data_IF_522706706082
#
_entry.id   IF_522706706082
#
_cell.length_a   1.000
_cell.length_b   1.000
_cell.length_c   1.000
_cell.angle_alpha   90.00
_cell.angle_beta   90.00
_cell.angle_gamma   90.00
#
_symmetry.space_group_name_H-M   'P 1'
#
loop_
_entity.id
_entity.type
_entity.pdbx_description
1 polymer ?
#
# COMPACT_ATOMS: atom_id res chain seq x y z
N UNK A 1 -12.32 15.74 -10.00
CA UNK A 1 -11.15 14.21 -10.14
C UNK A 1 -10.15 14.15 -9.39
N UNK A 2 -9.95 13.18 -8.75
CA UNK A 2 -8.92 13.26 -7.82
C UNK A 2 -7.71 12.54 -8.99
N UNK A 3 -6.38 12.99 -8.51
CA UNK A 3 -5.38 11.84 -9.50
C UNK A 3 -5.61 10.48 -9.30
N UNK A 4 -5.65 9.88 -10.03
CA UNK A 4 -5.56 8.18 -9.01
C UNK A 4 -3.73 7.84 -9.90
N UNK A 5 -3.17 8.28 -8.93
CA UNK A 5 -1.74 7.33 -8.64
C UNK A 5 -1.99 5.94 -8.23
N UNK A 6 -1.36 5.38 -9.15
CA UNK A 6 -1.18 3.79 -8.08
C UNK A 6 0.18 3.49 -7.32
N UNK A 7 -0.25 4.17 -6.12
CA UNK A 7 0.83 4.00 -4.89
C UNK A 7 1.77 3.23 -4.40
N UNK A 8 0.96 1.41 -4.90
CA UNK A 8 1.96 0.33 -4.69
C UNK A 8 1.34 -0.57 -6.08
N UNK A 9 2.14 -1.37 -6.56
CA UNK A 9 2.27 -1.98 -7.24
C UNK A 9 2.68 -3.61 -6.91
N UNK A 10 1.57 -4.45 -6.93
CA UNK A 10 2.32 -6.15 -6.80
C UNK A 10 1.67 -6.64 -7.55
N UNK A 11 2.52 -7.93 -8.23
CA UNK A 11 2.60 -8.64 -8.86
C UNK A 11 2.34 -10.27 -7.98
N UNK A 12 1.22 -10.73 -7.82
CA UNK A 12 1.13 -12.38 -7.12
C UNK A 12 0.41 -13.63 -8.05
N UNK A 13 1.37 -14.38 -8.08
CA UNK A 13 1.42 -15.72 -9.04
C UNK A 13 1.29 -16.93 -7.68
N UNK A 14 0.17 -17.40 -7.56
CA UNK A 14 -0.51 -18.51 -6.54
C UNK A 14 -0.09 -19.76 -8.00
N UNK A 15 0.10 -20.83 -7.05
CA UNK A 15 0.36 -22.43 -7.21
C UNK A 15 -0.34 -23.55 -6.30
N UNK A 16 -1.35 -23.65 -6.81
CA UNK A 16 -2.30 -24.26 -6.19
C UNK A 16 -2.08 -25.46 -5.89
N UNK A 17 -1.29 -26.08 -7.06
CA UNK A 17 -0.94 -27.61 -7.05
C UNK A 17 0.24 -27.90 -6.57
N UNK A 18 0.90 -26.66 -5.71
CA UNK A 18 2.37 -26.90 -4.86
C UNK A 18 1.66 -26.06 -3.32
N UNK A 19 0.96 -25.72 -3.26
CA UNK A 19 0.44 -25.13 -2.22
C UNK A 19 1.60 -23.47 -1.99
N UNK A 20 1.87 -23.14 -2.89
CA UNK A 20 2.70 -22.29 -3.11
C UNK A 20 1.91 -20.68 -3.13
N UNK A 21 2.34 -19.47 -2.49
CA UNK A 21 2.34 -18.20 -3.09
C UNK A 21 3.28 -17.61 -3.35
N UNK A 22 3.85 -16.76 -4.39
CA UNK A 22 4.51 -16.10 -4.56
C UNK A 22 4.63 -14.48 -4.76
N UNK A 23 5.33 -13.37 -4.60
CA UNK A 23 5.00 -11.95 -5.01
C UNK A 23 6.13 -11.40 -4.73
N UNK A 24 5.59 -10.39 -6.14
CA UNK A 24 6.71 -9.28 -6.43
C UNK A 24 5.98 -7.47 -5.94
N UNK A 25 7.16 -7.02 -5.60
CA UNK A 25 6.33 -5.68 -5.44
C UNK A 25 7.41 -5.06 -6.31
N UNK A 26 6.50 -4.30 -7.08
CA UNK A 26 7.31 -2.98 -8.30
C UNK A 26 6.86 -1.79 -7.63
N UNK A 27 8.15 -1.29 -7.20
CA UNK A 27 8.29 0.42 -6.96
C UNK A 27 7.60 1.03 -8.30
N UNK A 28 6.58 2.36 -7.18
CA UNK A 28 5.79 3.11 -7.98
C UNK A 28 6.65 4.18 -8.87
N UNK A 29 7.95 4.38 -8.19
CA UNK A 29 8.54 5.21 -9.13
C UNK A 29 9.88 4.93 -9.76
N UNK A 30 9.69 3.31 -10.26
CA UNK A 30 10.52 2.61 -11.00
C UNK A 30 10.58 3.37 -12.34
N UNK A 31 11.71 3.43 -12.88
CA UNK A 31 11.83 4.47 -14.39
C UNK A 31 11.56 3.22 -15.65
N UNK A 32 10.84 3.00 -16.23
CA UNK A 32 10.40 2.33 -17.24
C UNK A 32 10.16 3.09 -18.81
N UNK A 33 10.41 2.24 -19.81
CA UNK A 33 9.67 2.62 -20.74
C UNK A 33 8.43 2.10 -21.07
N UNK A 34 7.62 3.00 -21.15
CA UNK A 34 5.86 3.16 -21.35
C UNK A 34 5.55 3.21 -22.91
N UNK A 35 4.92 2.26 -23.07
CA UNK A 35 4.63 1.76 -24.65
C UNK A 35 3.79 3.27 -25.43
N UNK A 36 4.28 4.08 -25.85
CA UNK A 36 3.96 5.33 -26.89
C UNK A 36 4.07 6.50 -25.89
N UNK A 37 4.77 6.24 -24.75
CA UNK A 37 5.05 7.22 -24.14
C UNK A 37 6.49 8.04 -23.70
N UNK A 38 7.44 6.82 -24.14
CA UNK A 38 9.11 6.73 -23.95
C UNK A 38 9.28 6.44 -22.17
N UNK A 39 10.00 6.81 -21.67
CA UNK A 39 10.63 6.58 -20.09
C UNK A 39 10.09 7.87 -19.37
N UNK A 40 9.12 7.31 -18.36
CA UNK A 40 8.67 8.21 -17.10
C UNK A 40 8.62 6.27 -16.13
N UNK A 41 8.21 7.09 -14.72
CA UNK A 41 7.87 6.41 -13.77
C UNK A 41 6.79 5.29 -13.86
N UNK A 42 7.04 4.00 -13.49
CA UNK A 42 5.48 3.11 -13.81
C UNK A 42 4.33 2.95 -13.58
N UNK A 43 4.24 3.82 -12.63
CA UNK A 43 3.10 4.96 -12.01
C UNK A 43 2.30 5.66 -13.05
N UNK A 44 2.91 6.17 -13.99
CA UNK A 44 2.46 7.44 -14.55
C UNK A 44 1.59 6.52 -16.14
N UNK A 45 2.22 5.00 -16.33
CA UNK A 45 1.36 4.25 -17.26
C UNK A 45 -0.60 3.92 -17.25
N UNK A 46 -0.14 4.22 -15.62
CA UNK A 46 -2.08 3.76 -15.07
C UNK A 46 -2.45 5.49 -15.38
N UNK A 47 -1.85 6.71 -15.72
CA UNK A 47 -2.50 7.69 -15.76
C UNK A 47 -2.47 8.04 -17.24
N UNK A 48 -1.33 7.67 -18.10
CA UNK A 48 -1.65 7.78 -19.49
C UNK A 48 -2.55 7.34 -20.21
N UNK A 49 -2.70 5.74 -19.71
CA UNK A 49 -3.38 4.83 -20.73
C UNK A 49 -4.48 3.78 -19.79
N UNK A 50 -4.71 3.67 -18.24
CA UNK A 50 -5.58 3.54 -17.53
C UNK A 50 -4.99 2.11 -17.46
N UNK A 51 -5.93 1.16 -16.64
CA UNK A 51 -5.13 -0.37 -16.96
C UNK A 51 -4.58 -1.07 -17.69
N UNK A 52 -5.28 -1.07 -18.84
CA UNK A 52 -4.22 -1.76 -20.11
C UNK A 52 -3.01 -1.06 -20.55
N UNK A 53 -3.07 -0.10 -20.57
CA UNK A 53 -1.21 0.35 -20.75
C UNK A 53 -0.37 0.21 -19.61
N UNK A 54 -1.16 0.30 -18.23
CA UNK A 54 -0.29 0.07 -16.83
C UNK A 54 0.32 -1.57 -16.89
N UNK A 55 -0.83 -2.28 -17.19
CA UNK A 55 -0.95 -3.89 -17.50
C UNK A 55 0.59 -4.48 -18.58
N UNK A 56 0.31 -3.94 -19.70
CA UNK A 56 1.17 -3.61 -21.03
C UNK A 56 2.84 -3.39 -20.28
N UNK A 57 3.00 -2.06 -19.93
CA UNK A 57 4.45 -1.56 -19.26
C UNK A 57 4.81 -2.15 -18.33
N UNK A 58 3.84 -3.41 -17.23
CA UNK A 58 4.25 -4.45 -16.80
C UNK A 58 4.52 -5.31 -17.47
N UNK A 59 4.00 -6.10 -18.04
CA UNK A 59 4.19 -7.20 -19.20
C UNK A 59 5.59 -7.31 -19.69
N UNK A 60 5.52 -5.94 -20.29
CA UNK A 60 7.24 -5.37 -20.80
C UNK A 60 8.60 -5.56 -20.18
N UNK A 61 8.01 -4.79 -18.91
CA UNK A 61 9.00 -4.84 -17.58
C UNK A 61 9.56 -6.27 -17.23
N UNK A 62 8.50 -7.23 -17.09
CA UNK A 62 9.14 -8.20 -16.23
C UNK A 62 8.40 -9.68 -16.98
N UNK A 63 8.37 -9.42 -18.36
CA UNK A 63 8.14 -10.93 -19.44
C UNK A 63 6.33 -11.50 -18.96
N UNK A 64 6.25 -11.45 -18.02
CA UNK A 64 5.00 -12.17 -17.60
C UNK A 64 3.63 -11.73 -17.65
N UNK A 65 2.95 -12.96 -18.38
CA UNK A 65 1.51 -12.27 -18.71
C UNK A 65 0.76 -12.49 -17.41
N UNK A 66 0.31 -11.81 -17.17
CA UNK A 66 -0.89 -11.31 -15.85
C UNK A 66 -2.10 -11.72 -16.12
N UNK A 67 -2.84 -12.82 -15.61
CA UNK A 67 -4.14 -13.59 -15.94
C UNK A 67 -5.28 -12.75 -15.47
N UNK A 68 -5.33 -11.69 -14.05
CA UNK A 68 -6.24 -10.69 -13.72
C UNK A 68 -5.74 -9.72 -13.33
N UNK A 69 -6.36 -8.64 -12.83
CA UNK A 69 -6.19 -7.40 -12.34
C UNK A 69 -7.15 -7.08 -11.38
N UNK A 70 -6.68 -6.61 -9.53
CA UNK A 70 -7.50 -6.11 -9.16
C UNK A 70 -6.79 -4.62 -8.23
N UNK A 71 -7.80 -3.69 -9.06
CA UNK A 71 -7.59 -2.53 -8.71
C UNK A 71 -8.45 -1.46 -6.70
N UNK A 72 -7.46 -2.22 -5.83
CA UNK A 72 -7.89 -1.94 -4.35
C UNK A 72 -7.64 -0.61 -4.19
N UNK A 73 -8.79 0.03 -4.17
CA UNK A 73 -8.71 1.39 -3.48
C UNK A 73 -8.72 1.01 -1.86
N UNK A 74 -8.40 2.19 -1.10
CA UNK A 74 -8.21 2.62 0.46
C UNK A 74 -9.31 1.66 1.45
N UNK A 75 -11.37 2.34 0.58
CA UNK A 75 -12.21 1.62 1.08
C UNK A 75 -11.63 -0.31 0.93
N UNK A 76 -11.62 -0.97 -0.07
CA UNK A 76 -11.90 -1.94 -0.59
C UNK A 76 -10.45 -2.63 0.42
N UNK A 77 -9.90 -1.97 0.58
CA UNK A 77 -8.21 -2.51 1.40
C UNK A 77 -8.42 -3.07 2.94
N UNK A 78 -9.61 -1.84 3.47
CA UNK A 78 -9.73 -2.07 4.91
C UNK A 78 -10.74 -3.09 4.76
N UNK A 79 -11.61 -3.33 4.10
CA UNK A 79 -12.97 -4.21 4.19
C UNK A 79 -12.12 -5.48 3.64
N UNK A 80 -10.89 -6.04 2.94
CA UNK A 80 -9.55 -7.22 3.05
C UNK A 80 -9.05 -7.33 3.93
N UNK A 81 -8.46 -6.12 4.39
CA UNK A 81 -7.74 -6.94 5.80
C UNK A 81 -8.82 -7.15 7.09
N UNK A 82 -10.45 -6.71 7.37
CA UNK A 82 -10.78 -6.95 7.99
C UNK A 82 -11.50 -8.62 7.91
N UNK A 83 -11.63 -8.74 6.88
CA UNK A 83 -11.76 -10.50 6.34
C UNK A 83 -10.98 -11.09 6.22
N UNK A 84 -9.84 -10.99 6.45
CA UNK A 84 -8.47 -12.12 6.50
C UNK A 84 -8.27 -11.75 8.00
N UNK A 85 -9.15 -11.33 9.04
CA UNK A 85 -9.04 -11.29 10.61
C UNK A 85 -7.87 -10.00 10.78
N UNK A 86 -7.02 -9.45 9.87
CA UNK A 86 -6.44 -8.28 10.27
C UNK A 86 -4.97 -8.76 9.51
N UNK A 87 -4.10 -8.42 10.00
CA UNK A 87 -2.63 -8.36 9.47
C UNK A 87 -1.74 -8.32 10.71
N UNK A 88 -0.63 -8.83 11.00
CA UNK A 88 0.88 -7.87 11.33
C UNK A 88 2.11 -7.66 10.98
N UNK A 89 1.89 -6.42 11.29
CA UNK A 89 3.02 -5.72 10.78
C UNK A 89 4.36 -5.45 11.58
N UNK A 90 5.17 -5.28 11.69
CA UNK A 90 6.28 -4.88 12.26
C UNK A 90 6.69 -3.73 12.24
N UNK A 91 6.33 -2.61 12.92
CA UNK A 91 6.74 -0.74 12.88
C UNK A 91 7.88 -0.97 13.62
N UNK A 92 9.06 -0.50 12.73
CA UNK A 92 10.85 0.04 12.78
C UNK A 92 10.88 0.68 14.09
N UNK A 93 9.70 1.81 14.22
CA UNK A 93 9.89 3.30 15.24
C UNK A 93 8.95 3.70 15.58
N UNK A 94 8.49 3.69 16.61
CA UNK A 94 7.64 4.56 16.94
C UNK A 94 7.05 5.83 16.13
N UNK A 95 5.61 5.90 16.11
CA UNK A 95 5.05 7.21 15.26
C UNK A 95 3.87 7.32 16.19
N UNK A 96 4.11 8.75 15.73
CA UNK A 96 3.00 9.83 16.41
C UNK A 96 2.39 10.28 14.93
N UNK A 97 1.05 10.54 14.56
CA UNK A 97 0.60 10.91 13.41
C UNK A 97 0.48 12.40 13.71
N UNK A 98 0.29 13.03 12.14
CA UNK A 98 -1.00 14.01 11.96
C UNK A 98 -2.42 13.94 12.24
N UNK A 99 -3.16 14.61 12.35
CA UNK A 99 -4.54 14.50 13.01
C UNK A 99 -5.25 14.50 12.05
N UNK A 100 -5.57 13.18 11.27
CA UNK A 100 -6.33 12.97 10.43
C UNK A 100 -6.94 11.64 11.03
N UNK A 101 -7.84 11.03 10.19
CA UNK A 101 -8.95 9.91 10.72
C UNK A 101 -9.22 9.66 11.81
N UNK A 102 -9.77 10.73 12.81
CA UNK A 102 -10.21 10.93 14.00
C UNK A 102 -10.81 9.30 14.32
N UNK A 103 -10.66 8.38 15.38
CA UNK A 103 -11.35 7.20 15.63
C UNK A 103 -12.54 7.54 16.75
N UNK A 104 -12.50 8.37 16.99
CA UNK A 104 -13.39 8.78 17.97
C UNK A 104 -14.92 9.48 17.33
N UNK A 105 -16.12 9.38 17.84
CA UNK A 105 -17.48 10.13 17.35
C UNK A 105 -17.25 11.01 18.07
N UNK A 106 -16.90 12.47 19.09
CA UNK A 106 -16.78 13.89 18.84
C UNK A 106 -15.98 14.85 18.56
N UNK A 107 -16.44 15.42 17.70
CA UNK A 107 -15.36 16.79 17.42
C UNK A 107 -14.77 17.33 19.04
N UNK A 108 -15.12 16.76 19.98
CA UNK A 108 -14.47 17.76 21.41
C UNK A 108 -12.84 16.43 21.21
N UNK A 109 -13.60 15.15 21.22
CA UNK A 109 -12.24 14.30 21.50
C UNK A 109 -11.14 14.38 20.44
N UNK A 110 -11.87 14.69 19.42
CA UNK A 110 -10.76 14.34 18.12
C UNK A 110 -9.96 16.16 17.94
N UNK A 111 -10.65 16.59 18.70
CA UNK A 111 -9.98 18.35 19.00
C UNK A 111 -8.58 17.87 20.13
N UNK A 112 -8.93 17.31 21.17
CA UNK A 112 -7.97 16.94 22.07
C UNK A 112 -6.86 15.75 21.96
N UNK A 113 -7.43 15.03 20.97
CA UNK A 113 -6.82 14.19 20.44
C UNK A 113 -5.26 14.10 19.58
N UNK A 114 -4.12 13.87 19.97
CA UNK A 114 -2.48 14.25 19.41
C UNK A 114 -2.58 13.45 18.12
N UNK A 115 -3.19 12.41 17.41
CA UNK A 115 -2.86 12.13 16.08
C UNK A 115 -2.62 10.38 16.35
N UNK A 116 -2.81 9.31 15.54
CA UNK A 116 -2.31 7.67 15.80
C UNK A 116 -1.48 7.35 16.69
N UNK A 117 -1.25 6.56 16.77
CA UNK A 117 0.07 6.36 17.50
C UNK A 117 0.46 4.62 17.36
N UNK A 118 1.79 4.43 16.54
CA UNK A 118 1.97 3.13 16.48
C UNK A 118 3.61 2.94 17.50
N UNK A 119 3.46 1.73 18.33
CA UNK A 119 4.33 1.48 18.94
C UNK A 119 5.70 0.59 18.10
N UNK A 120 7.06 0.26 18.15
CA UNK A 120 7.89 -0.30 17.91
C UNK A 120 7.49 -1.53 17.95
N UNK A 121 7.60 -2.45 17.11
CA UNK A 121 8.02 -4.19 17.09
C UNK A 121 6.54 -4.02 15.86
N UNK A 122 5.89 -5.55 16.25
CA UNK A 122 4.92 -6.21 15.87
C UNK A 122 3.55 -5.86 16.30
N UNK A 123 2.62 -5.51 15.22
CA UNK A 123 1.26 -5.42 15.78
C UNK A 123 0.60 -5.52 15.08
N UNK A 124 -0.73 -6.28 15.85
CA UNK A 124 -2.07 -6.74 14.95
C UNK A 124 -2.58 -5.20 14.68
N UNK A 125 -2.67 -5.56 13.24
CA UNK A 125 -3.99 -4.05 12.47
C UNK A 125 -4.93 -4.91 11.78
N UNK A 126 -5.91 -3.88 12.04
CA UNK A 126 -7.10 -4.47 11.64
C UNK A 126 -7.18 -3.03 10.10
N UNK A 127 -8.27 -3.63 9.29
CA UNK A 127 -8.06 -2.48 7.76
C UNK A 127 -8.29 -1.21 8.36
N UNK A 128 -8.74 -0.59 9.19
CA UNK A 128 -8.59 1.05 9.83
C UNK A 128 -7.35 0.98 10.31
N UNK A 129 -6.70 0.08 11.21
CA UNK A 129 -4.97 0.70 11.32
C UNK A 129 -4.52 0.33 10.45
N UNK A 130 -4.00 -0.15 9.44
CA UNK A 130 -3.60 -0.66 8.57
C UNK A 130 -3.46 0.62 7.58
N UNK A 131 -4.64 0.69 6.99
CA UNK A 131 -5.05 1.95 6.09
C UNK A 131 -4.21 3.50 6.57
N UNK A 132 -4.74 3.62 8.28
CA UNK A 132 -4.05 4.81 8.70
C UNK A 132 -2.57 4.68 8.79
N UNK A 133 -1.86 3.45 9.15
CA UNK A 133 -0.42 2.99 9.11
C UNK A 133 0.03 3.86 7.47
N UNK A 134 -0.23 3.33 6.68
CA UNK A 134 0.16 3.66 5.38
C UNK A 134 -0.29 4.64 4.84
N UNK A 135 -1.32 5.68 5.35
CA UNK A 135 -1.16 6.47 4.97
C UNK A 135 -0.72 7.86 5.71
N UNK A 136 0.30 7.40 7.36
CA UNK A 136 1.16 8.62 7.55
C UNK A 136 2.22 8.82 6.82
N UNK A 137 2.08 10.25 6.38
CA UNK A 137 2.82 11.12 5.82
C UNK A 137 4.18 11.92 6.76
N UNK A 138 3.57 11.91 8.17
CA UNK A 138 4.40 12.68 8.68
C UNK A 138 4.67 12.10 10.10
N UNK A 139 5.65 11.95 10.79
CA UNK A 139 5.83 11.68 12.22
C UNK A 139 6.10 12.80 12.74
N UNK A 140 5.51 13.15 13.82
CA UNK A 140 5.66 14.16 15.17
C UNK A 140 7.12 13.52 15.73
N UNK A 141 7.37 12.29 16.22
CA UNK A 141 8.67 11.90 16.72
C UNK A 141 9.97 11.79 16.15
N UNK A 142 9.69 11.93 14.51
CA UNK A 142 11.04 11.89 13.65
C UNK A 142 10.76 12.78 12.50
N UNK A 143 11.08 13.78 12.77
CA UNK A 143 10.81 14.76 11.67
C UNK A 143 11.49 14.69 10.42
N UNK A 144 12.68 13.96 10.42
CA UNK A 144 13.51 13.31 9.12
C UNK A 144 12.91 12.42 8.02
N UNK A 145 11.60 11.51 8.70
CA UNK A 145 11.12 10.89 7.69
C UNK A 145 10.43 11.88 6.06
N UNK A 146 10.69 11.32 5.52
CA UNK A 146 10.29 11.36 4.18
C UNK A 146 8.89 10.73 3.30
N UNK A 147 8.93 11.26 2.09
CA UNK A 147 7.86 10.17 1.54
C UNK A 147 8.43 8.81 1.41
N UNK A 148 9.32 8.67 1.11
CA UNK A 148 9.97 7.06 1.34
C UNK A 148 9.50 6.54 2.71
N UNK A 149 9.17 6.71 3.14
CA UNK A 149 8.81 6.55 4.88
C UNK A 149 7.56 5.80 4.70
N UNK A 150 6.71 7.02 4.17
CA UNK A 150 5.56 6.50 3.72
C UNK A 150 5.22 5.20 2.34
N UNK A 151 5.74 5.51 1.03
CA UNK A 151 6.14 4.21 0.83
C UNK A 151 6.16 3.04 1.29
N UNK A 152 7.38 3.15 1.98
CA UNK A 152 7.89 2.02 2.97
C UNK A 152 6.49 1.39 3.88
N UNK A 153 5.89 2.31 4.24
CA UNK A 153 4.59 1.46 5.01
C UNK A 153 3.75 0.76 4.70
N UNK A 154 3.34 1.50 3.08
CA UNK A 154 2.49 1.05 1.90
C UNK A 154 2.84 -0.32 2.09
N UNK A 155 4.30 -0.44 1.42
CA UNK A 155 4.89 -1.81 0.99
C UNK A 155 4.67 -2.74 2.13
N UNK A 156 5.40 -2.43 3.52
CA UNK A 156 4.87 -3.09 4.50
C UNK A 156 3.78 -3.97 4.85
N UNK A 157 2.26 -2.70 4.64
CA UNK A 157 1.29 -3.37 4.41
C UNK A 157 0.44 -4.38 3.31
N UNK A 158 1.08 -4.28 2.48
CA UNK A 158 0.63 -4.95 0.84
C UNK A 158 1.04 -6.53 1.32
N UNK A 159 2.96 -6.34 1.76
CA UNK A 159 3.68 -7.97 2.41
C UNK A 159 2.48 -8.66 3.35
N UNK A 160 2.36 -7.66 4.62
CA UNK A 160 1.46 -8.25 5.60
C UNK A 160 0.16 -9.14 4.95
N UNK A 161 -0.28 -8.20 4.00
CA UNK A 161 -2.08 -8.81 3.60
C UNK A 161 -1.61 -9.93 2.92
N UNK A 162 -0.51 -9.91 1.86
CA UNK A 162 0.35 -11.19 1.27
C UNK A 162 -0.05 -11.86 1.80
N UNK A 163 1.48 -11.91 2.76
CA UNK A 163 1.70 -12.90 3.96
C UNK A 163 0.71 -13.67 4.56
N UNK A 164 -0.33 -12.99 5.17
CA UNK A 164 -1.72 -13.44 5.68
C UNK A 164 -2.89 -14.23 4.69
N UNK A 165 -2.60 -14.02 3.65
CA UNK A 165 -2.94 -14.64 2.20
C UNK A 165 -2.92 -16.09 1.89
N UNK A 166 -0.94 -16.64 2.22
CA UNK A 166 -0.54 -17.44 2.08
C UNK A 166 -0.06 -18.11 2.75
N UNK A 167 -0.34 -17.95 4.17
CA UNK A 167 -0.22 -18.88 5.48
C UNK A 167 -1.62 -19.25 5.94
#
# INVERSE_FOLDING_TARGET
PGSRHSDSIMLVRTDPGKHRIAYLSIPRDLRVEIPGHGTDKINAAFQFGGPTLALQTVKQLTGLDVNHVAFVDFAKFKELVDAIGGIEVDVPKPILSNRFDCPYSTSARCNAWPGWRFAKGKQHMNGQRALVYSRVRENKLDPSETDFARSRRQQQVVQAAGAKLTG
#
